data_IF_546318965399
#
_entry.id   IF_546318965399
#
_cell.length_a   1.000
_cell.length_b   1.000
_cell.length_c   1.000
_cell.angle_alpha   90.00
_cell.angle_beta   90.00
_cell.angle_gamma   90.00
#
_symmetry.space_group_name_H-M   'P 1'
#
loop_
_entity.id
_entity.type
_entity.pdbx_description
1 polymer ?
#
# COMPACT_ATOMS: atom_id res chain seq x y z
N UNK A 1 14.41 -0.49 -1.35
CA UNK A 1 14.55 -0.73 0.42
C UNK A 1 14.78 0.59 0.69
N UNK A 2 15.98 1.43 0.65
CA UNK A 2 15.56 2.80 1.63
C UNK A 2 14.80 4.06 1.07
N UNK A 3 14.59 3.55 -0.23
CA UNK A 3 14.12 5.13 -0.83
C UNK A 3 12.52 5.04 -0.41
N UNK A 4 12.38 3.51 -0.89
CA UNK A 4 10.56 3.64 -1.08
C UNK A 4 10.33 3.35 0.87
N UNK A 5 10.94 3.10 1.68
CA UNK A 5 10.33 3.00 3.27
C UNK A 5 10.59 4.39 3.75
N UNK A 6 11.67 5.14 3.48
CA UNK A 6 11.44 6.90 3.88
C UNK A 6 10.42 7.61 3.19
N UNK A 7 10.09 7.12 2.19
CA UNK A 7 9.22 8.18 1.15
C UNK A 7 7.57 7.88 1.49
N UNK A 8 7.25 7.15 1.48
CA UNK A 8 5.84 6.81 1.45
C UNK A 8 5.39 6.79 3.04
N UNK A 9 5.32 6.29 3.97
CA UNK A 9 5.34 7.49 5.33
C UNK A 9 5.74 8.80 5.52
N UNK A 10 6.38 9.57 4.36
CA UNK A 10 6.68 10.86 4.72
C UNK A 10 5.56 11.51 4.02
N UNK A 11 5.56 11.22 2.52
CA UNK A 11 3.95 11.83 2.15
C UNK A 11 2.92 11.32 2.59
N UNK A 12 2.30 10.40 3.36
CA UNK A 12 1.14 9.96 4.27
C UNK A 12 1.14 10.85 5.55
N UNK A 13 2.00 11.08 6.12
CA UNK A 13 2.02 11.96 6.75
C UNK A 13 1.77 13.51 6.76
N UNK A 14 2.81 13.98 5.48
CA UNK A 14 2.62 15.19 5.10
C UNK A 14 1.41 15.63 4.27
N UNK A 15 0.73 14.34 3.93
CA UNK A 15 -0.77 14.20 2.60
C UNK A 15 -1.84 14.44 4.45
N UNK A 16 -1.76 13.91 5.15
CA UNK A 16 -2.65 14.03 6.39
C UNK A 16 -2.49 14.78 7.44
N UNK A 17 -1.61 15.54 7.43
CA UNK A 17 -0.77 16.93 8.62
C UNK A 17 -1.68 18.17 7.29
N UNK A 18 -1.85 18.53 5.92
CA UNK A 18 -2.42 19.16 5.48
C UNK A 18 -3.81 19.36 5.01
N UNK A 19 -4.45 18.18 5.88
CA UNK A 19 -5.98 17.83 5.79
C UNK A 19 -6.34 18.06 7.02
N UNK A 20 -7.78 18.31 7.22
CA UNK A 20 -8.64 18.32 8.36
C UNK A 20 -8.51 16.95 9.18
N UNK A 21 -9.10 16.16 10.38
CA UNK A 21 -8.92 15.39 11.23
C UNK A 21 -10.02 13.90 10.89
N UNK A 22 -10.73 14.73 10.28
CA UNK A 22 -12.07 13.95 9.70
C UNK A 22 -11.93 13.64 8.36
N UNK A 23 -10.66 13.50 7.59
CA UNK A 23 -10.91 13.29 6.54
C UNK A 23 -9.37 12.37 6.09
N UNK A 24 -8.60 12.17 7.45
CA UNK A 24 -7.70 11.59 7.05
C UNK A 24 -7.37 10.28 6.83
N UNK A 25 -8.39 9.18 7.12
CA UNK A 25 -8.70 8.02 6.57
C UNK A 25 -8.89 7.91 5.07
N UNK A 26 -9.73 9.06 4.31
CA UNK A 26 -9.69 8.80 3.25
C UNK A 26 -8.81 9.27 2.25
N UNK A 27 -8.11 10.63 2.87
CA UNK A 27 -6.56 11.25 1.90
C UNK A 27 -5.04 10.13 2.37
N UNK A 28 -5.19 9.15 3.62
CA UNK A 28 -4.08 8.25 3.88
C UNK A 28 -4.07 7.24 2.82
N UNK A 29 -5.59 6.67 2.68
CA UNK A 29 -6.16 5.34 1.79
C UNK A 29 -5.85 6.30 -0.06
N UNK A 30 -5.62 7.29 -0.42
CA UNK A 30 -5.26 7.46 -1.41
C UNK A 30 -3.80 7.36 -1.44
N UNK A 31 -3.17 7.94 -0.39
CA UNK A 31 -1.35 7.59 -0.95
C UNK A 31 -1.36 6.49 -1.41
N UNK A 32 -2.26 5.25 -0.21
CA UNK A 32 -1.86 3.89 -0.72
C UNK A 32 -2.69 3.15 -2.06
N UNK A 33 -3.68 3.92 -2.33
CA UNK A 33 -4.14 3.45 -3.45
C UNK A 33 -3.43 3.91 -4.63
N UNK A 34 -2.83 4.99 -4.77
CA UNK A 34 -1.36 5.37 -5.40
C UNK A 34 -0.41 4.72 -5.93
N UNK A 35 0.01 3.98 -4.92
CA UNK A 35 1.30 3.01 -4.73
C UNK A 35 1.32 1.76 -5.33
N UNK A 36 -0.53 1.42 -4.91
CA UNK A 36 -1.18 0.25 -5.65
C UNK A 36 -0.76 0.04 -7.40
N UNK A 37 -1.85 1.81 -8.22
CA UNK A 37 -1.99 1.78 -9.26
C UNK A 37 -0.63 1.71 -9.59
N UNK A 38 0.61 2.29 -9.03
CA UNK A 38 1.97 2.21 -9.91
C UNK A 38 2.65 1.32 -10.02
N UNK A 39 2.19 0.25 -8.83
CA UNK A 39 2.67 -1.47 -8.90
C UNK A 39 1.87 -2.16 -9.71
N UNK A 40 0.68 -1.19 -10.52
CA UNK A 40 -0.31 -2.29 -11.49
C UNK A 40 0.47 -2.14 -12.79
N UNK A 41 0.85 -0.65 -12.84
CA UNK A 41 1.90 -0.26 -14.04
C UNK A 41 2.83 -0.82 -14.51
N UNK A 42 3.41 -0.85 -13.09
CA UNK A 42 4.88 -1.15 -13.62
C UNK A 42 4.59 -3.13 -13.97
N UNK A 43 3.56 -3.82 -13.51
CA UNK A 43 3.06 -5.29 -13.76
C UNK A 43 2.73 -5.12 -15.38
N UNK A 44 1.85 -3.69 -15.50
CA UNK A 44 1.56 -4.09 -16.96
C UNK A 44 2.18 -3.90 -17.83
N UNK A 45 3.42 -2.85 -17.89
CA UNK A 45 4.78 -3.02 -18.57
C UNK A 45 5.19 -4.40 -18.75
N UNK A 46 5.78 -4.81 -17.57
CA UNK A 46 6.59 -6.26 -17.72
C UNK A 46 5.13 -7.30 -17.99
N UNK A 47 4.21 -7.23 -18.00
CA UNK A 47 3.80 -8.11 -18.80
C UNK A 47 3.68 -8.02 -20.70
N UNK A 48 3.39 -7.09 -20.72
CA UNK A 48 3.39 -5.87 -21.99
C UNK A 48 4.60 -6.85 -23.22
N UNK A 49 5.76 -6.43 -21.91
CA UNK A 49 7.29 -6.37 -22.41
C UNK A 49 7.17 -7.82 -22.67
N UNK A 50 6.61 -9.18 -22.13
CA UNK A 50 6.78 -10.48 -21.84
C UNK A 50 6.07 -10.82 -23.55
N UNK A 51 5.04 -10.02 -23.68
CA UNK A 51 4.36 -10.41 -25.13
C UNK A 51 5.05 -9.81 -26.22
N UNK A 52 5.63 -9.11 -26.44
CA UNK A 52 5.86 -8.28 -27.24
C UNK A 52 7.54 -8.98 -27.69
N UNK A 53 8.39 -9.43 -26.81
CA UNK A 53 9.34 -9.59 -26.72
C UNK A 53 9.73 -11.34 -26.12
N UNK A 54 11.12 -11.98 -27.37
CA UNK A 54 11.39 -13.10 -26.59
C UNK A 54 12.53 -12.85 -25.64
N UNK A 55 12.39 -14.37 -24.44
CA UNK A 55 12.59 -14.49 -23.47
C UNK A 55 14.61 -13.94 -23.62
N UNK A 56 15.04 -14.14 -24.90
CA UNK A 56 16.65 -13.95 -24.98
C UNK A 56 16.35 -12.34 -25.03
N UNK A 57 15.64 -11.42 -25.65
CA UNK A 57 15.48 -10.14 -26.37
C UNK A 57 14.82 -9.85 -24.77
N UNK A 58 14.13 -10.16 -23.85
CA UNK A 58 13.78 -9.33 -22.66
C UNK A 58 15.02 -8.97 -21.79
N UNK A 59 15.98 -10.24 -21.59
CA UNK A 59 17.44 -10.63 -20.59
C UNK A 59 18.47 -9.71 -21.29
N UNK A 60 18.35 -9.51 -22.57
CA UNK A 60 19.76 -8.51 -23.40
C UNK A 60 19.21 -7.11 -22.83
N UNK A 61 18.45 -6.99 -23.71
CA UNK A 61 18.32 -5.40 -23.05
C UNK A 61 16.85 -4.77 -22.95
N UNK A 62 15.62 -5.79 -23.12
CA UNK A 62 13.90 -5.60 -22.64
C UNK A 62 13.68 -5.24 -21.40
N UNK A 63 14.66 -5.80 -20.36
CA UNK A 63 14.81 -5.16 -19.16
C UNK A 63 15.07 -3.77 -18.72
N UNK A 64 15.73 -2.80 -19.06
CA UNK A 64 16.02 -1.61 -19.59
C UNK A 64 14.87 -0.64 -19.95
N UNK A 65 13.92 -0.81 -20.70
CA UNK A 65 12.35 -0.43 -20.54
C UNK A 65 11.71 0.50 -19.76
N UNK A 66 11.65 -0.20 -18.64
CA UNK A 66 11.00 0.24 -17.07
C UNK A 66 11.83 0.96 -16.97
N UNK A 67 12.86 0.83 -16.75
CA UNK A 67 13.87 2.00 -16.35
C UNK A 67 13.75 3.78 -16.82
N UNK A 68 13.89 3.08 -18.09
CA UNK A 68 13.14 4.62 -19.04
C UNK A 68 11.98 5.33 -18.67
N UNK A 69 11.23 4.42 -18.31
CA UNK A 69 9.64 4.81 -18.21
C UNK A 69 9.61 5.63 -17.13
N UNK A 70 10.53 4.97 -15.91
CA UNK A 70 10.70 5.32 -14.48
C UNK A 70 11.58 7.19 -14.98
N UNK A 71 12.25 7.61 -15.86
CA UNK A 71 12.57 8.74 -15.55
C UNK A 71 11.44 9.72 -16.13
N UNK A 72 10.67 9.30 -17.06
CA UNK A 72 9.20 10.12 -16.98
C UNK A 72 8.52 10.27 -15.91
N UNK A 73 8.09 9.21 -14.90
CA UNK A 73 8.05 9.76 -13.61
C UNK A 73 8.74 10.87 -13.14
N UNK A 74 9.85 10.31 -12.99
CA UNK A 74 10.49 11.30 -12.37
C UNK A 74 10.50 12.46 -12.92
N UNK A 75 10.61 13.28 -14.13
CA UNK A 75 9.95 14.28 -14.70
C UNK A 75 9.01 15.20 -13.85
N UNK A 76 7.98 14.10 -13.80
CA UNK A 76 5.99 14.51 -12.88
C UNK A 76 6.68 15.00 -11.60
N UNK A 77 7.19 13.78 -10.90
CA UNK A 77 7.95 13.91 -9.98
C UNK A 77 8.68 15.75 -9.20
N UNK A 78 9.71 15.77 -10.34
CA UNK A 78 10.07 17.16 -10.02
C UNK A 78 9.96 18.32 -10.48
N UNK A 79 8.58 18.20 -11.73
CA UNK A 79 7.03 19.35 -12.08
C UNK A 79 6.48 19.18 -10.42
N UNK A 80 6.01 18.49 -10.15
CA UNK A 80 5.06 18.75 -8.57
C UNK A 80 6.48 19.39 -7.77
N UNK A 81 7.49 19.49 -7.43
CA UNK A 81 8.06 19.33 -6.71
C UNK A 81 8.56 21.17 -6.84
N UNK A 82 8.40 21.56 -8.25
CA UNK A 82 8.71 22.80 -8.34
C UNK A 82 7.79 23.98 -8.19
N UNK A 83 6.35 23.39 -9.10
CA UNK A 83 5.09 24.44 -9.05
C UNK A 83 4.17 23.86 -7.82
N UNK A 84 4.52 22.94 -7.62
CA UNK A 84 3.81 22.65 -6.15
C UNK A 84 3.79 24.10 -4.73
N UNK A 85 3.23 24.50 -4.61
CA UNK A 85 2.71 25.49 -3.26
C UNK A 85 2.44 24.41 -2.40
N UNK A 86 3.32 24.10 -1.64
CA UNK A 86 4.24 23.88 -0.36
C UNK A 86 3.66 24.80 0.91
N UNK A 87 2.22 24.07 1.20
CA UNK A 87 1.27 24.82 2.09
C UNK A 87 1.96 24.06 3.59
N UNK A 88 2.99 24.31 4.69
CA UNK A 88 3.24 23.72 5.79
C UNK A 88 2.48 24.25 6.38
N UNK A 89 1.62 23.56 7.19
CA UNK A 89 0.21 23.62 8.19
C UNK A 89 0.94 24.65 9.29
N UNK A 90 2.18 24.48 9.47
CA UNK A 90 3.20 24.84 10.76
C UNK A 90 4.18 25.70 10.36
N UNK A 91 3.72 26.31 9.41
CA UNK A 91 5.36 27.45 9.10
C UNK A 91 5.27 28.64 10.00
N UNK A 92 4.29 28.75 10.81
CA UNK A 92 4.93 29.60 12.19
C UNK A 92 4.41 29.18 13.87
N UNK A 93 4.61 28.31 13.63
CA UNK A 93 3.86 27.45 14.98
C UNK A 93 5.27 26.81 15.83
N UNK A 94 6.22 26.44 15.41
CA UNK A 94 7.86 26.24 15.49
C UNK A 94 8.74 27.27 15.86
N UNK A 95 8.49 28.80 16.00
CA UNK A 95 9.01 29.60 15.68
C UNK A 95 8.85 30.49 17.36
N UNK A 96 8.29 29.62 18.26
CA UNK A 96 7.54 30.74 19.47
C UNK A 96 7.93 29.37 20.78
N UNK A 97 8.27 28.33 20.44
CA UNK A 97 8.64 27.14 21.67
C UNK A 97 9.58 26.81 22.00
N UNK A 98 9.93 28.32 23.01
CA UNK A 98 10.88 27.66 24.13
C UNK A 98 10.77 26.91 25.48
N UNK A 99 10.34 25.84 24.35
CA UNK A 99 10.09 24.94 25.58
C UNK A 99 10.78 23.58 25.27
N UNK A 100 11.59 23.52 26.41
CA UNK A 100 12.28 22.35 26.93
C UNK A 100 12.36 20.87 25.78
N UNK A 101 13.20 20.97 24.91
CA UNK A 101 12.55 20.23 23.62
C UNK A 101 13.35 18.54 24.17
N UNK A 102 12.47 18.04 25.07
CA UNK A 102 12.14 16.38 25.47
C UNK A 102 12.48 15.53 23.96
N UNK A 103 13.93 15.02 24.44
CA UNK A 103 13.89 14.17 23.03
C UNK A 103 12.71 13.38 22.42
N UNK A 104 12.30 13.76 20.95
CA UNK A 104 11.28 13.01 20.85
C UNK A 104 11.15 11.52 20.37
N UNK A 105 11.98 11.01 20.36
CA UNK A 105 12.43 9.83 20.44
C UNK A 105 11.79 9.12 21.83
N UNK A 106 12.64 9.52 22.49
CA UNK A 106 12.21 9.33 24.00
C UNK A 106 11.15 9.61 24.91
N UNK A 107 10.07 10.19 24.40
CA UNK A 107 8.95 10.86 24.39
C UNK A 107 7.85 9.50 23.77
N UNK A 108 8.29 9.45 22.86
CA UNK A 108 7.55 8.32 21.69
C UNK A 108 7.36 6.76 22.57
N UNK A 109 8.92 6.54 23.33
CA UNK A 109 9.33 5.32 23.53
C UNK A 109 8.75 5.33 25.42
N UNK A 110 7.93 6.60 25.67
CA UNK A 110 7.33 6.25 27.32
C UNK A 110 6.10 5.40 27.51
N UNK A 111 6.18 5.20 29.10
CA UNK A 111 4.99 4.06 29.33
C UNK A 111 3.84 4.09 28.92
N UNK A 112 3.16 6.23 29.03
CA UNK A 112 2.42 6.70 28.48
C UNK A 112 1.50 6.55 27.12
N UNK A 113 2.66 6.40 26.56
CA UNK A 113 2.88 5.93 24.63
C UNK A 113 2.17 4.60 24.53
N UNK A 114 2.57 3.72 25.27
CA UNK A 114 2.33 2.05 25.16
C UNK A 114 1.75 1.81 24.04
N UNK A 115 0.95 2.05 24.34
CA UNK A 115 -0.75 1.85 23.37
C UNK A 115 -0.77 2.14 22.50
N UNK A 116 -0.17 3.18 22.69
CA UNK A 116 0.19 4.06 20.85
C UNK A 116 1.06 3.34 19.98
N UNK A 117 2.17 2.93 20.93
CA UNK A 117 3.60 1.87 20.10
C UNK A 117 3.07 1.01 19.95
N UNK A 118 2.34 -0.29 20.44
CA UNK A 118 1.86 -1.25 20.29
C UNK A 118 0.81 -0.80 19.05
N UNK A 119 -0.06 -0.47 19.13
CA UNK A 119 -1.35 -0.14 17.64
C UNK A 119 -0.24 0.56 16.41
N UNK A 120 0.89 1.32 16.43
CA UNK A 120 1.55 1.20 15.58
C UNK A 120 2.84 -0.03 15.23
N UNK A 121 2.55 -0.69 16.24
CA UNK A 121 3.62 -1.76 15.50
C UNK A 121 2.50 -2.80 14.77
N UNK A 122 1.14 -3.34 15.68
CA UNK A 122 -0.03 -3.90 15.45
C UNK A 122 -0.59 -3.67 13.90
N UNK A 123 -0.26 -2.94 13.70
CA UNK A 123 -1.05 -2.31 12.45
C UNK A 123 -0.45 -2.51 11.04
N UNK A 124 0.55 -2.22 10.93
CA UNK A 124 1.58 -2.21 9.59
C UNK A 124 1.44 -4.18 9.70
N UNK A 125 2.03 -4.73 10.38
CA UNK A 125 1.87 -5.88 10.50
C UNK A 125 0.37 -6.95 10.24
N UNK A 126 -0.40 -6.45 10.62
CA UNK A 126 -1.79 -6.93 10.35
C UNK A 126 -1.48 -6.60 8.43
N UNK A 127 -1.87 -5.67 8.29
CA UNK A 127 -1.42 -5.21 6.65
C UNK A 127 -0.75 -6.21 6.07
N UNK A 128 0.97 -5.92 6.78
CA UNK A 128 1.05 -7.21 5.87
C UNK A 128 1.41 -8.53 5.93
N UNK A 129 0.62 -8.80 7.20
CA UNK A 129 -0.21 -10.39 6.76
C UNK A 129 -1.19 -10.79 5.77
N UNK A 130 -2.25 -9.61 5.87
CA UNK A 130 -3.00 -9.78 4.76
C UNK A 130 -2.50 -9.74 2.53
N UNK A 131 -1.79 -8.89 3.07
CA UNK A 131 -1.13 -9.02 2.21
C UNK A 131 -0.08 -9.87 1.59
N UNK A 132 0.48 -10.75 2.17
CA UNK A 132 1.98 -11.73 1.83
C UNK A 132 0.66 -12.78 1.79
N UNK A 133 -0.27 -13.18 2.12
CA UNK A 133 -1.26 -14.31 2.65
C UNK A 133 -1.71 -14.07 0.68
N UNK A 134 -2.38 -13.09 0.46
CA UNK A 134 -3.57 -12.84 -0.65
C UNK A 134 -2.18 -12.47 -1.63
N UNK A 135 -0.92 -12.28 -1.98
CA UNK A 135 -0.37 -11.78 -2.76
C UNK A 135 0.78 -13.33 -3.05
N UNK A 136 1.46 -13.68 -2.16
CA UNK A 136 2.52 -14.28 -1.95
C UNK A 136 2.02 -15.95 -2.13
N UNK A 137 0.91 -15.95 -1.12
CA UNK A 137 0.97 -17.59 -0.85
C UNK A 137 -0.68 -18.56 -1.79
N UNK A 138 -1.48 -17.30 -2.12
CA UNK A 138 -2.31 -17.77 -3.12
C UNK A 138 -1.50 -17.97 -3.85
N UNK A 139 -0.95 -17.00 -4.80
CA UNK A 139 -0.58 -17.38 -5.99
C UNK A 139 0.35 -18.34 -5.99
N UNK A 140 1.48 -18.85 -5.14
CA UNK A 140 2.13 -20.19 -4.64
C UNK A 140 0.45 -21.24 -4.83
N UNK A 141 -0.40 -21.35 -4.24
CA UNK A 141 -1.59 -22.20 -4.05
C UNK A 141 -2.12 -22.59 -5.16
N UNK A 142 -2.52 -21.56 -6.03
CA UNK A 142 -3.24 -21.73 -7.21
C UNK A 142 -2.01 -22.35 -8.44
N UNK A 143 -0.94 -22.00 -8.53
CA UNK A 143 0.13 -22.71 -9.27
C UNK A 143 0.27 -24.27 -8.92
N UNK A 144 1.01 -24.20 -7.14
CA UNK A 144 1.71 -25.26 -7.66
C UNK A 144 0.47 -26.46 -6.31
N UNK A 145 -0.46 -26.31 -5.73
CA UNK A 145 -0.52 -26.89 -4.89
C UNK A 145 -2.80 -27.04 -5.08
N UNK A 146 -3.37 -26.81 -6.48
CA UNK A 146 -4.28 -26.86 -6.35
C UNK A 146 -4.17 -27.69 -8.58
N UNK A 147 -4.78 -28.80 -8.40
CA UNK A 147 -4.86 -29.54 -9.52
C UNK A 147 -6.60 -29.50 -10.66
N UNK A 148 -6.48 -29.30 -11.72
CA UNK A 148 -5.94 -28.73 -12.75
C UNK A 148 -5.54 -27.50 -12.15
N UNK A 149 -4.26 -26.97 -12.85
CA UNK A 149 -3.97 -25.34 -12.84
C UNK A 149 -4.80 -24.46 -13.21
N UNK A 150 -4.96 -23.09 -12.84
CA UNK A 150 -5.90 -22.45 -13.12
C UNK A 150 -5.31 -21.42 -14.42
N UNK A 151 -5.51 -21.58 -15.73
CA UNK A 151 -4.83 -20.79 -17.11
C UNK A 151 -4.98 -19.20 -16.34
N UNK A 152 -4.25 -18.98 -17.05
CA UNK A 152 -4.03 -17.05 -16.48
C UNK A 152 -4.01 -16.44 -14.95
N UNK A 153 -3.92 -17.15 -13.87
CA UNK A 153 -3.22 -17.22 -12.54
C UNK A 153 -2.85 -15.87 -12.01
N UNK A 154 -2.10 -15.42 -13.16
CA UNK A 154 -1.07 -13.80 -13.04
C UNK A 154 -2.22 -13.21 -13.03
N UNK A 155 -2.90 -12.91 -14.62
CA UNK A 155 -3.98 -12.05 -14.47
C UNK A 155 -5.23 -11.68 -13.79
N UNK A 156 -5.59 -13.24 -13.32
CA UNK A 156 -6.52 -12.93 -12.43
C UNK A 156 -5.94 -12.48 -10.92
N UNK A 157 -5.11 -12.83 -10.60
CA UNK A 157 -4.42 -12.22 -9.83
C UNK A 157 -4.25 -10.61 -9.33
N UNK A 158 -3.95 -10.02 -10.83
CA UNK A 158 -3.91 -8.62 -11.28
C UNK A 158 -5.29 -7.80 -11.27
N UNK A 159 -5.93 -8.66 -11.79
CA UNK A 159 -7.64 -8.22 -11.52
C UNK A 159 -8.14 -7.84 -10.15
N UNK A 160 -7.73 -8.97 -9.52
CA UNK A 160 -8.09 -9.15 -8.04
C UNK A 160 -7.73 -8.16 -7.37
N UNK A 161 -6.53 -7.91 -7.85
CA UNK A 161 -5.78 -6.54 -6.36
C UNK A 161 -6.10 -5.14 -7.74
N UNK A 162 -6.36 -4.98 -8.31
CA UNK A 162 -6.87 -4.13 -8.87
C UNK A 162 -8.46 -3.69 -8.25
N UNK A 163 -9.11 -4.91 -8.76
CA UNK A 163 -10.62 -4.29 -8.15
C UNK A 163 -10.65 -4.16 -7.31
N UNK A 164 -9.93 -5.84 -6.17
CA UNK A 164 -10.39 -5.41 -5.18
C UNK A 164 -9.96 -5.30 -3.66
N UNK A 165 -8.43 -4.61 -4.01
CA UNK A 165 -7.71 -3.69 -3.11
C UNK A 165 -7.55 -2.33 -3.58
N UNK A 166 -7.07 -2.07 -4.64
CA UNK A 166 -7.26 -0.47 -5.36
C UNK A 166 -8.18 0.45 -5.07
N UNK A 167 -9.65 -0.37 -5.51
CA UNK A 167 -10.95 0.60 -5.18
C UNK A 167 -11.17 0.24 -4.29
N UNK A 168 -11.16 -0.95 -3.54
CA UNK A 168 -11.85 -0.66 -1.81
C UNK A 168 -11.14 0.14 -1.01
N UNK A 169 -9.64 0.33 -1.19
CA UNK A 169 -9.00 1.52 -0.07
C UNK A 169 -9.30 2.25 0.26
N UNK A 170 -9.81 3.22 -0.76
CA UNK A 170 -10.73 4.86 -0.75
C UNK A 170 -12.03 4.71 -0.22
N UNK A 171 -13.01 3.40 -0.24
CA UNK A 171 -14.31 3.27 0.65
C UNK A 171 -13.68 3.15 1.81
N UNK A 172 -13.03 2.05 2.20
CA UNK A 172 -12.77 1.79 3.38
C UNK A 172 -11.89 3.01 4.42
N UNK A 173 -11.33 3.91 3.48
CA UNK A 173 -10.48 4.75 3.97
C UNK A 173 -11.81 5.91 5.05
N UNK A 174 -12.86 5.96 3.63
CA UNK A 174 -14.29 7.10 3.74
C UNK A 174 -14.56 6.40 5.22
N UNK A 175 -15.10 5.37 5.18
CA UNK A 175 -15.47 4.56 5.73
C UNK A 175 -15.24 4.73 7.39
N UNK A 176 -13.85 4.18 7.41
CA UNK A 176 -12.69 4.72 8.66
C UNK A 176 -12.97 5.90 9.22
N UNK A 177 -13.06 7.28 8.40
CA UNK A 177 -13.34 8.56 9.14
C UNK A 177 -14.84 8.54 9.45
N UNK A 178 -15.86 7.78 9.34
CA UNK A 178 -17.49 8.08 9.54
C UNK A 178 -17.51 6.72 11.07
N UNK A 179 -16.80 5.95 10.85
CA UNK A 179 -17.42 4.70 11.70
C UNK A 179 -16.44 4.41 13.23
N UNK A 180 -14.97 5.33 12.69
CA UNK A 180 -13.69 5.25 13.39
C UNK A 180 -12.85 3.96 13.07
N UNK A 181 -11.63 4.68 13.33
CA UNK A 181 -10.30 3.49 12.85
C UNK A 181 -10.27 2.48 13.35
N UNK A 182 -10.56 1.98 14.41
CA UNK A 182 -10.64 1.19 15.68
C UNK A 182 -11.47 -0.08 15.06
N UNK A 183 -12.33 0.39 14.61
CA UNK A 183 -13.49 -0.56 14.60
C UNK A 183 -13.86 -1.20 13.32
N UNK A 184 -12.97 -0.36 12.34
CA UNK A 184 -13.06 -0.75 10.78
C UNK A 184 -11.85 -1.70 10.76
N UNK A 185 -10.69 -1.27 11.69
CA UNK A 185 -9.70 -2.38 11.45
C UNK A 185 -10.13 -3.72 12.05
N UNK A 186 -10.96 -3.74 13.63
CA UNK A 186 -11.35 -4.31 14.42
C UNK A 186 -11.90 -5.85 12.91
N UNK A 187 -13.36 -4.99 12.73
CA UNK A 187 -14.31 -5.74 11.38
C UNK A 187 -13.28 -6.28 10.33
N UNK A 188 -12.10 -5.98 10.08
CA UNK A 188 -11.37 -6.64 9.03
C UNK A 188 -10.22 -7.76 9.55
N UNK A 189 -10.00 -7.14 10.67
CA UNK A 189 -9.29 -8.36 11.14
C UNK A 189 -10.32 -9.68 11.03
N UNK A 190 -11.34 -9.76 11.83
CA UNK A 190 -12.38 -11.03 12.36
C UNK A 190 -12.65 -11.20 10.48
N UNK A 191 -12.95 -10.42 9.91
CA UNK A 191 -13.16 -11.22 8.68
C UNK A 191 -12.17 -11.56 7.90
N UNK A 192 -11.01 -11.08 7.97
CA UNK A 192 -9.52 -12.18 7.55
C UNK A 192 -9.65 -13.28 7.83
N UNK A 193 -9.64 -13.56 9.67
CA UNK A 193 -9.49 -14.88 10.27
C UNK A 193 -10.79 -15.69 9.81
N UNK A 194 -11.84 -15.20 9.83
CA UNK A 194 -13.07 -15.98 9.25
C UNK A 194 -12.89 -16.06 7.70
N UNK A 195 -13.10 -15.54 6.92
CA UNK A 195 -13.37 -15.21 5.49
C UNK A 195 -11.85 -16.23 5.10
N UNK A 196 -10.70 -15.72 5.35
CA UNK A 196 -9.37 -16.26 5.03
C UNK A 196 -9.37 -18.25 4.70
N UNK A 197 -9.64 -18.69 5.72
CA UNK A 197 -9.84 -20.04 5.95
C UNK A 197 -10.87 -20.45 4.88
N UNK A 198 -11.90 -20.11 4.54
CA UNK A 198 -13.11 -20.32 3.87
C UNK A 198 -13.43 -20.60 3.19
N UNK A 199 -12.62 -19.18 2.07
CA UNK A 199 -12.75 -18.92 0.72
C UNK A 199 -11.02 -19.90 0.47
N UNK A 200 -10.25 -20.43 1.28
CA UNK A 200 -9.36 -21.37 0.71
C UNK A 200 -9.82 -22.62 0.89
N UNK A 201 -10.58 -22.55 1.46
CA UNK A 201 -11.35 -24.40 1.24
C UNK A 201 -12.60 -24.23 0.16
N UNK A 202 -13.24 -23.16 -0.52
CA UNK A 202 -13.88 -23.14 -1.18
C UNK A 202 -13.07 -23.11 -2.44
N UNK A 203 -11.68 -22.70 -2.71
CA UNK A 203 -11.08 -22.94 -3.93
C UNK A 203 -10.42 -24.36 -3.84
N UNK A 204 -10.19 -24.78 -2.57
CA UNK A 204 -10.01 -26.36 -2.83
C UNK A 204 -10.65 -27.19 -3.30
N UNK A 205 -12.03 -26.93 -2.88
CA UNK A 205 -13.18 -28.01 -3.04
C UNK A 205 -13.30 -27.97 -4.69
N UNK A 206 -12.64 -26.68 -5.09
CA UNK A 206 -13.08 -27.01 -6.70
C UNK A 206 -14.36 -27.27 -7.37
N UNK A 207 -15.32 -26.65 -6.91
CA UNK A 207 -16.99 -26.80 -7.44
C UNK A 207 -17.14 -25.84 -8.10
N UNK A 208 -17.68 -25.68 -9.04
CA UNK A 208 -18.20 -24.24 -10.24
C UNK A 208 -19.12 -23.65 -9.91
#
# INVERSE_FOLDING_TARGET
GMSVGGQLPASLVYTVETKPREKWGLYGSFVMMAANVGTLLGNLVGALLRDVLTDEQLRSWGWRIPFLSGILIAFVGMYLKTYGTEHHPNEGMYDHQDSQMSNPIKESFRKDNRLSLLACALTPMLWASGFYLTFVWMAIFMDVLVDPPVPNAFWVNLVTLFFGLTIFLPIMGHLSDKIGRVKVMATGSILMGVLGPVLVQFIASGDP
#
